data_IF_980125999459
#
_entry.id   IF_980125999459
#
_cell.length_a   1.000
_cell.length_b   1.000
_cell.length_c   1.000
_cell.angle_alpha   90.00
_cell.angle_beta   90.00
_cell.angle_gamma   90.00
#
_symmetry.space_group_name_H-M   'P 1'
#
loop_
_entity.id
_entity.type
_entity.pdbx_description
1 polymer ?
#
# COMPACT_ATOMS: atom_id res chain seq x y z
N UNK A 1 -1.15 -22.57 -19.19
CA UNK A 1 -1.79 -21.87 -18.34
C UNK A 1 -1.06 -20.50 -18.49
N UNK A 2 -1.10 -19.46 -19.45
CA UNK A 2 -0.20 -18.45 -19.63
C UNK A 2 -0.60 -17.53 -18.86
N UNK A 3 0.57 -16.98 -18.45
CA UNK A 3 0.50 -16.06 -17.55
C UNK A 3 0.75 -14.89 -18.71
N UNK A 4 -0.37 -13.48 -18.71
CA UNK A 4 -0.32 -12.70 -20.08
C UNK A 4 0.18 -11.96 -18.86
N UNK A 5 1.04 -11.22 -18.47
CA UNK A 5 1.80 -10.06 -17.86
C UNK A 5 1.14 -8.74 -18.97
N UNK A 6 0.09 -8.16 -18.37
CA UNK A 6 -0.39 -7.23 -18.79
C UNK A 6 0.49 -6.14 -18.28
N UNK A 7 1.44 -5.33 -18.62
CA UNK A 7 1.97 -3.80 -18.20
C UNK A 7 1.39 -2.54 -18.85
N UNK A 8 0.75 -1.78 -17.77
CA UNK A 8 0.35 -0.45 -17.99
C UNK A 8 1.23 0.28 -18.11
N UNK A 9 1.29 1.04 -19.34
CA UNK A 9 2.25 2.37 -19.15
C UNK A 9 1.78 3.39 -19.01
N UNK A 10 1.97 4.49 -18.45
CA UNK A 10 1.68 6.03 -17.82
C UNK A 10 3.10 6.79 -18.45
N UNK A 11 2.92 7.53 -19.64
CA UNK A 11 3.46 8.79 -19.64
C UNK A 11 3.42 10.01 -18.92
N UNK A 12 4.56 10.46 -18.26
CA UNK A 12 4.48 11.47 -17.23
C UNK A 12 6.02 12.50 -18.00
N UNK A 13 6.00 13.85 -16.80
CA UNK A 13 6.59 15.09 -17.44
C UNK A 13 6.75 15.96 -16.14
N UNK A 14 8.12 16.23 -16.36
CA UNK A 14 8.15 16.98 -14.86
C UNK A 14 8.19 18.26 -15.86
N UNK A 15 8.34 19.76 -14.90
CA UNK A 15 8.74 20.73 -14.87
C UNK A 15 9.63 21.70 -16.07
N UNK A 16 10.72 20.58 -16.36
CA UNK A 16 12.07 20.75 -16.99
C UNK A 16 12.06 19.99 -18.54
N UNK A 17 10.52 19.52 -18.62
CA UNK A 17 10.51 19.08 -20.06
C UNK A 17 10.59 17.45 -19.98
N UNK A 18 11.52 17.03 -19.01
CA UNK A 18 11.75 15.71 -19.32
C UNK A 18 10.40 14.75 -19.28
N UNK A 19 11.05 13.26 -19.83
CA UNK A 19 9.87 12.49 -19.97
C UNK A 19 10.13 11.31 -19.42
N UNK A 20 9.33 10.36 -17.84
CA UNK A 20 9.49 9.39 -17.88
C UNK A 20 8.30 8.62 -18.23
N UNK A 21 8.32 7.48 -18.21
CA UNK A 21 7.56 5.88 -18.25
C UNK A 21 6.94 5.41 -16.38
N UNK A 22 5.83 5.41 -16.00
CA UNK A 22 5.79 4.37 -15.11
C UNK A 22 5.00 2.98 -15.74
N UNK A 23 5.64 2.15 -14.86
CA UNK A 23 4.78 0.78 -15.46
C UNK A 23 4.60 0.07 -13.99
N UNK A 24 2.96 0.04 -14.44
CA UNK A 24 1.92 -0.10 -13.40
C UNK A 24 1.99 -1.71 -13.99
N UNK A 25 2.38 -2.80 -12.64
CA UNK A 25 2.54 -4.14 -12.83
C UNK A 25 1.04 -4.71 -12.70
N UNK A 26 0.11 -5.21 -13.68
CA UNK A 26 -1.49 -6.08 -12.68
C UNK A 26 -1.20 -7.28 -12.78
N UNK A 27 0.34 -7.79 -12.65
CA UNK A 27 0.05 -9.24 -11.86
C UNK A 27 0.21 -9.04 -10.52
N UNK A 28 -1.00 -9.30 -10.14
CA UNK A 28 -1.83 -9.32 -8.57
C UNK A 28 -1.27 -11.02 -8.79
N UNK A 29 -0.26 -11.52 -8.91
CA UNK A 29 0.10 -13.12 -9.27
C UNK A 29 -0.16 -13.65 -7.65
N UNK A 30 -0.94 -14.62 -7.01
CA UNK A 30 -1.26 -14.99 -6.26
C UNK A 30 -0.66 -15.10 -5.43
N UNK A 31 0.56 -14.49 -4.48
CA UNK A 31 1.76 -15.09 -4.15
C UNK A 31 0.23 -15.71 -2.56
N UNK A 32 -0.35 -16.83 -2.48
CA UNK A 32 -0.81 -17.41 -1.56
C UNK A 32 0.68 -17.27 -0.10
N UNK A 33 0.31 -16.66 0.61
CA UNK A 33 0.83 -16.53 1.83
C UNK A 33 1.57 -17.58 2.33
N UNK A 34 3.04 -17.84 2.25
CA UNK A 34 3.43 -18.68 3.05
C UNK A 34 3.49 -18.19 4.39
N UNK A 35 2.45 -19.60 4.75
CA UNK A 35 2.23 -19.29 6.43
C UNK A 35 3.35 -19.08 7.09
N UNK A 36 4.08 -17.71 7.35
CA UNK A 36 5.55 -16.99 7.50
C UNK A 36 4.80 -16.11 8.87
N UNK A 37 5.58 -16.31 10.14
CA UNK A 37 5.07 -15.40 11.49
C UNK A 37 5.45 -13.93 11.18
N UNK A 38 4.84 -13.60 11.58
CA UNK A 38 4.22 -11.76 11.79
C UNK A 38 5.27 -11.04 11.85
N UNK A 39 7.09 -11.80 11.21
CA UNK A 39 8.47 -11.13 11.72
C UNK A 39 8.96 -9.94 10.67
N UNK A 40 7.91 -10.09 9.43
CA UNK A 40 8.50 -9.88 8.14
C UNK A 40 7.80 -8.04 7.36
N UNK A 41 6.58 -8.19 8.29
CA UNK A 41 5.64 -6.93 7.89
C UNK A 41 6.25 -6.02 8.73
N UNK A 42 6.22 -4.50 8.04
CA UNK A 42 7.30 -3.37 8.53
C UNK A 42 6.03 -2.53 9.15
N UNK A 43 5.47 -2.69 9.74
CA UNK A 43 4.59 -1.16 9.79
C UNK A 43 5.79 -0.42 10.08
N UNK A 44 5.06 0.63 8.72
CA UNK A 44 6.07 1.61 8.20
C UNK A 44 4.94 2.92 7.09
N UNK A 45 5.79 3.18 6.23
CA UNK A 45 4.82 4.04 5.18
C UNK A 45 5.54 4.00 3.66
N UNK A 46 4.40 3.77 2.79
CA UNK A 46 3.97 3.46 1.41
C UNK A 46 3.87 4.41 0.45
N UNK A 47 4.24 4.81 -0.63
CA UNK A 47 3.96 5.60 -1.44
C UNK A 47 2.92 5.17 -2.69
N UNK A 48 1.67 5.22 -2.39
CA UNK A 48 0.45 4.48 -3.37
C UNK A 48 0.50 6.11 -4.12
N UNK A 49 0.63 4.84 -5.31
CA UNK A 49 0.89 5.96 -7.03
C UNK A 49 -0.56 5.46 -8.24
N UNK A 50 -1.00 4.62 -7.95
CA UNK A 50 -2.27 4.39 -8.26
C UNK A 50 -3.16 3.31 -7.32
N UNK A 51 -4.26 3.21 -7.43
CA UNK A 51 -5.26 2.31 -6.40
C UNK A 51 -4.53 1.02 -6.32
N UNK A 52 -4.39 0.37 -4.87
CA UNK A 52 -3.32 -0.57 -4.81
C UNK A 52 -2.17 -0.93 -5.42
N UNK A 53 -1.80 0.36 -6.21
CA UNK A 53 0.21 0.37 -6.67
C UNK A 53 1.11 1.34 -6.61
N UNK A 54 1.93 1.05 -5.51
CA UNK A 54 2.67 1.43 -5.27
C UNK A 54 3.84 1.03 -5.63
N UNK A 55 4.64 2.60 -5.26
CA UNK A 55 6.14 3.05 -5.53
C UNK A 55 7.04 1.91 -5.11
N UNK A 56 7.83 1.01 -5.93
CA UNK A 56 8.85 -0.15 -5.56
C UNK A 56 10.49 0.70 -5.96
N UNK A 57 10.22 1.51 -6.97
CA UNK A 57 11.79 2.11 -7.31
C UNK A 57 11.69 2.40 -8.68
N UNK A 58 12.74 2.48 -9.01
CA UNK A 58 13.37 2.97 -10.33
C UNK A 58 13.92 1.61 -11.20
N UNK A 59 13.79 1.41 -12.35
CA UNK A 59 14.04 0.49 -13.48
C UNK A 59 13.99 1.32 -14.57
N UNK A 60 15.82 1.93 -15.61
CA UNK A 60 16.10 1.91 -16.21
C UNK A 60 15.50 3.21 -17.05
N UNK A 61 15.46 4.03 -15.86
CA UNK A 61 14.74 5.60 -16.20
C UNK A 61 13.14 5.63 -15.69
N UNK A 62 12.62 4.47 -15.64
CA UNK A 62 11.42 4.17 -15.24
C UNK A 62 10.77 4.25 -14.00
N UNK A 63 9.31 5.06 -13.51
CA UNK A 63 8.81 4.78 -12.53
C UNK A 63 8.14 2.86 -12.65
N UNK A 64 8.62 2.18 -11.07
CA UNK A 64 8.14 0.88 -11.11
C UNK A 64 7.37 0.53 -10.20
N UNK A 65 5.91 0.27 -10.58
CA UNK A 65 4.65 0.21 -9.63
C UNK A 65 4.20 -1.04 -9.05
N UNK A 66 4.57 -1.87 -7.41
CA UNK A 66 3.98 -2.74 -7.32
C UNK A 66 2.96 -3.27 -6.83
N UNK A 67 2.48 -4.16 -6.01
CA UNK A 67 1.73 -4.75 -4.71
C UNK A 67 2.58 -3.76 -3.92
N UNK A 68 2.01 -3.67 -2.79
CA UNK A 68 1.98 -3.20 -1.65
C UNK A 68 3.07 -4.28 -0.75
N UNK A 69 3.54 -5.36 -0.79
CA UNK A 69 4.42 -6.80 -0.42
C UNK A 69 6.09 -6.16 -0.90
N UNK A 70 5.80 -5.67 -2.19
CA UNK A 70 7.48 -5.21 -2.64
C UNK A 70 7.37 -4.05 -3.38
N UNK A 71 6.80 -3.03 -2.34
CA UNK A 71 6.85 -1.58 -2.49
C UNK A 71 8.30 -1.31 -1.39
N UNK A 72 8.43 0.23 -2.33
CA UNK A 72 9.60 0.45 -1.38
C UNK A 72 8.42 1.34 0.08
N UNK A 73 9.73 1.06 1.38
CA UNK A 73 9.03 1.51 2.84
C UNK A 73 9.94 2.21 3.04
N UNK A 74 9.09 3.36 3.90
CA UNK A 74 9.80 4.60 4.68
C UNK A 74 9.25 4.36 5.92
N UNK A 75 10.15 4.89 6.48
CA UNK A 75 10.31 4.38 8.19
C UNK A 75 9.34 5.57 8.85
N UNK A 76 8.86 6.95 8.41
CA UNK A 76 8.23 7.50 8.35
C UNK A 76 7.62 8.96 7.45
N UNK A 77 6.45 9.23 7.45
CA UNK A 77 5.73 9.95 6.70
C UNK A 77 6.74 10.82 5.85
N UNK A 78 6.64 12.21 6.91
CA UNK A 78 8.17 13.03 6.24
C UNK A 78 8.94 12.56 5.60
N UNK A 79 9.75 11.60 5.59
CA UNK A 79 10.46 10.73 5.05
C UNK A 79 9.81 10.27 3.75
N UNK A 80 9.15 9.93 3.76
CA UNK A 80 8.25 9.65 2.11
C UNK A 80 7.59 10.76 1.44
N UNK A 81 7.34 11.94 2.33
CA UNK A 81 6.64 13.15 1.55
C UNK A 81 8.08 13.56 0.82
N UNK A 82 9.16 13.78 1.92
CA UNK A 82 10.17 14.10 1.12
C UNK A 82 10.70 13.36 0.20
N UNK A 83 10.68 12.28 -0.10
CA UNK A 83 11.22 11.25 -0.92
C UNK A 83 9.94 11.73 -2.19
N UNK A 84 8.77 12.02 -2.33
CA UNK A 84 8.12 12.10 -3.39
C UNK A 84 7.53 13.17 -3.66
N UNK A 85 8.00 14.11 -2.50
CA UNK A 85 8.28 15.32 -3.50
C UNK A 85 9.81 16.20 -4.30
N UNK A 86 10.85 15.24 -3.92
CA UNK A 86 12.19 15.31 -4.67
C UNK A 86 12.36 14.71 -5.78
N UNK A 87 11.52 12.92 -5.58
CA UNK A 87 11.98 12.12 -7.01
C UNK A 87 10.92 12.09 -7.88
N UNK A 88 9.47 12.58 -7.29
CA UNK A 88 7.99 11.71 -8.01
C UNK A 88 8.08 13.27 -8.24
N UNK A 89 8.17 14.50 -8.68
CA UNK A 89 7.74 15.71 -8.67
C UNK A 89 7.72 15.78 -10.76
N UNK A 90 6.57 14.89 -10.99
CA UNK A 90 5.49 14.80 -12.29
C UNK A 90 4.72 15.48 -12.26
N UNK A 91 4.30 16.34 -13.56
CA UNK A 91 2.80 17.03 -13.94
C UNK A 91 1.60 16.50 -13.99
N UNK A 92 0.76 17.14 -12.99
CA UNK A 92 -0.30 16.34 -12.80
C UNK A 92 -0.47 15.10 -12.02
N UNK A 93 0.94 14.24 -11.62
CA UNK A 93 0.79 13.36 -10.95
C UNK A 93 0.28 13.29 -9.25
N UNK A 94 -0.57 12.35 -9.07
CA UNK A 94 -1.59 11.90 -7.65
C UNK A 94 -0.61 11.34 -7.02
N UNK A 95 -0.18 11.55 -5.46
CA UNK A 95 0.33 10.01 -4.93
C UNK A 95 -0.01 10.37 -3.35
N UNK A 96 -0.45 9.24 -2.84
CA UNK A 96 -1.05 9.18 -1.54
C UNK A 96 0.21 8.13 -0.69
N UNK A 97 0.50 9.13 0.25
CA UNK A 97 1.30 8.45 1.43
C UNK A 97 0.06 7.37 2.46
N UNK A 98 0.34 6.33 2.14
CA UNK A 98 -0.53 5.83 2.96
C UNK A 98 0.97 4.74 4.30
N UNK A 99 -0.03 4.98 5.46
CA UNK A 99 0.44 4.06 6.25
C UNK A 99 -0.02 3.00 6.53
N UNK A 100 1.50 1.73 6.62
CA UNK A 100 1.10 0.62 6.67
C UNK A 100 1.13 -0.06 7.91
N UNK A 101 -0.73 -0.52 8.40
CA UNK A 101 -0.80 -1.15 9.41
C UNK A 101 -1.39 -3.17 9.56
N UNK A 102 -1.29 -3.15 10.43
CA UNK A 102 -2.28 -4.49 11.08
C UNK A 102 -3.13 -4.05 11.35
N UNK A 103 -4.64 -4.79 10.83
CA UNK A 103 -6.20 -4.37 10.94
C UNK A 103 -6.79 -5.68 11.86
N UNK A 104 -8.10 -5.55 11.33
CA UNK A 104 -8.85 -6.79 11.23
C UNK A 104 -9.81 -6.75 10.09
N UNK A 105 -10.09 -7.62 9.36
CA UNK A 105 -10.87 -7.26 8.18
C UNK A 105 -11.74 -8.64 9.01
N UNK A 106 -13.74 -8.35 8.29
CA UNK A 106 -14.62 -9.42 8.80
C UNK A 106 -14.80 -10.56 7.93
N UNK A 107 -14.55 -11.62 8.54
CA UNK A 107 -14.25 -12.85 7.48
C UNK A 107 -15.79 -13.54 6.54
N UNK A 108 -16.92 -12.30 6.92
CA UNK A 108 -18.36 -12.93 5.89
C UNK A 108 -18.02 -12.00 4.49
N UNK A 109 -16.99 -11.43 4.55
CA UNK A 109 -16.65 -9.97 3.19
C UNK A 109 -16.89 -11.31 2.08
N UNK A 110 -16.86 -11.22 1.17
CA UNK A 110 -16.29 -11.35 -0.57
C UNK A 110 -14.89 -10.38 -0.76
N UNK A 111 -14.14 -11.52 -0.76
CA UNK A 111 -12.60 -10.29 -1.11
C UNK A 111 -12.67 -8.85 -1.92
N UNK A 112 -13.49 -8.59 -2.66
CA UNK A 112 -13.97 -7.49 -3.43
C UNK A 112 -14.64 -6.28 -2.35
N UNK A 113 -15.10 -6.66 -1.21
CA UNK A 113 -15.64 -5.97 -0.36
C UNK A 113 -15.40 -5.85 1.23
N UNK A 114 -14.39 -5.82 1.39
CA UNK A 114 -13.29 -5.52 2.50
C UNK A 114 -14.12 -4.63 3.59
N UNK A 115 -14.48 -5.59 4.69
CA UNK A 115 -15.20 -4.70 5.99
C UNK A 115 -14.17 -4.67 6.78
N UNK A 116 -13.34 -3.49 7.21
CA UNK A 116 -12.74 -3.32 8.80
C UNK A 116 -13.01 -3.08 9.35
N UNK A 117 -12.93 -4.13 10.53
CA UNK A 117 -13.29 -4.14 12.29
C UNK A 117 -13.64 -2.39 12.73
N UNK A 118 -14.20 -1.81 13.32
CA UNK A 118 -14.09 -0.07 13.75
C UNK A 118 -14.57 -0.47 15.11
N UNK A 119 -13.65 0.66 15.77
CA UNK A 119 -14.44 1.22 17.02
C UNK A 119 -15.46 1.34 17.25
N UNK A 120 -15.44 1.60 18.74
CA UNK A 120 -16.96 2.33 18.82
C UNK A 120 -17.24 3.77 18.26
N UNK A 121 -16.20 4.23 17.98
CA UNK A 121 -16.74 6.11 17.73
C UNK A 121 -16.72 5.27 16.10
N UNK A 122 -16.37 4.51 15.17
CA UNK A 122 -16.41 4.36 13.98
C UNK A 122 -14.81 4.32 13.32
N UNK A 123 -13.99 4.64 13.47
CA UNK A 123 -12.92 4.48 13.10
C UNK A 123 -12.38 3.21 12.73
N UNK A 124 -11.79 2.69 12.08
CA UNK A 124 -11.02 0.97 11.59
C UNK A 124 -9.85 1.15 12.77
N UNK A 125 -9.92 0.01 13.39
CA UNK A 125 -9.06 -0.39 14.09
C UNK A 125 -7.55 -0.74 13.28
N UNK A 126 -6.45 0.22 14.36
CA UNK A 126 -5.13 -0.20 13.05
C UNK A 126 -4.03 -0.31 14.28
N UNK A 127 -3.19 -1.01 14.06
CA UNK A 127 -1.62 -1.53 15.06
C UNK A 127 -0.67 -1.45 14.03
N UNK A 128 0.21 -1.31 15.07
CA UNK A 128 1.52 -1.01 14.51
C UNK A 128 2.39 -2.36 14.61
N UNK A 129 1.96 -3.59 15.32
CA UNK A 129 2.25 -4.91 15.59
C UNK A 129 1.44 -5.97 15.24
N UNK A 130 1.59 -6.92 15.05
CA UNK A 130 0.39 -8.24 14.76
C UNK A 130 -0.08 -8.53 16.32
N UNK A 131 1.01 -8.43 16.98
CA UNK A 131 0.97 -9.04 18.61
C UNK A 131 -0.27 -8.27 18.97
N UNK A 132 -0.29 -6.66 18.76
CA UNK A 132 -1.67 -6.00 18.99
C UNK A 132 -2.87 -6.15 18.73
N UNK A 133 -2.55 -6.65 17.50
CA UNK A 133 -4.12 -6.65 16.24
C UNK A 133 -4.51 -8.24 17.37
N UNK A 134 -3.49 -9.15 17.37
CA UNK A 134 -4.08 -10.32 17.83
C UNK A 134 -5.06 -10.37 19.29
N UNK A 135 -4.09 -10.05 20.29
CA UNK A 135 -4.49 -9.41 21.45
C UNK A 135 -5.98 -8.59 21.61
N UNK A 136 -5.60 -7.63 20.79
CA UNK A 136 -7.31 -7.09 20.18
C UNK A 136 -8.29 -7.94 19.90
N UNK A 137 -7.92 -8.86 18.80
CA UNK A 137 -8.94 -9.53 18.46
C UNK A 137 -9.39 -10.52 19.44
N UNK A 138 -8.41 -10.83 20.33
CA UNK A 138 -8.51 -12.03 21.25
C UNK A 138 -9.56 -11.32 22.71
N UNK A 139 -9.21 -10.11 23.17
CA UNK A 139 -10.16 -9.75 23.94
C UNK A 139 -11.31 -8.90 23.81
N UNK A 140 -11.46 -8.86 22.21
CA UNK A 140 -12.90 -8.85 21.67
C UNK A 140 -13.88 -9.96 21.21
N UNK A 141 -12.99 -11.08 21.79
CA UNK A 141 -14.16 -11.97 20.80
C UNK A 141 -14.07 -12.47 19.46
N UNK A 142 -13.64 -12.09 18.85
CA UNK A 142 -13.54 -11.42 17.24
C UNK A 142 -12.73 -12.86 16.31
N UNK A 143 -12.20 -13.45 16.64
CA UNK A 143 -11.54 -14.60 15.87
C UNK A 143 -12.12 -15.89 15.25
N UNK A 144 -13.58 -15.61 15.39
CA UNK A 144 -14.27 -16.40 14.12
C UNK A 144 -15.01 -15.77 13.47
N UNK A 145 -14.79 -14.27 13.90
CA UNK A 145 -15.63 -13.06 12.82
C UNK A 145 -14.57 -11.86 11.89
N UNK A 146 -13.51 -12.08 12.22
CA UNK A 146 -12.47 -11.42 11.56
C UNK A 146 -11.31 -12.41 11.25
N UNK A 147 -10.41 -11.90 10.47
CA UNK A 147 -9.37 -12.42 9.98
C UNK A 147 -8.20 -11.16 10.47
N UNK A 148 -7.02 -11.27 10.66
CA UNK A 148 -6.00 -10.18 10.58
C UNK A 148 -4.95 -10.16 9.51
N UNK A 149 -4.95 -9.17 9.01
CA UNK A 149 -4.47 -8.56 7.75
C UNK A 149 -3.36 -7.32 7.96
N UNK A 150 -2.43 -7.62 6.83
CA UNK A 150 -2.22 -5.89 6.46
C UNK A 150 -2.62 -4.98 5.26
N UNK A 151 -2.78 -3.63 5.35
CA UNK A 151 -3.53 -2.84 4.99
C UNK A 151 -2.49 -1.01 4.47
N UNK A 152 -2.74 -0.82 3.83
CA UNK A 152 -2.01 0.92 3.53
C UNK A 152 -3.26 1.33 3.50
N UNK A 153 -3.17 2.51 4.71
CA UNK A 153 -4.30 3.59 4.92
C UNK A 153 -3.90 4.58 4.49
N UNK A 154 -4.35 5.29 3.24
CA UNK A 154 -4.14 6.86 2.76
C UNK A 154 -4.16 7.64 3.76
N UNK A 155 -3.23 8.16 4.61
CA UNK A 155 -2.62 9.37 5.30
C UNK A 155 -2.81 10.96 4.93
N UNK A 156 -2.33 10.80 3.42
CA UNK A 156 -1.98 11.91 2.72
C UNK A 156 -1.94 11.92 1.48
N UNK A 157 -2.83 12.57 0.64
CA UNK A 157 -2.88 13.09 -0.68
C UNK A 157 -1.70 14.32 -1.20
N UNK A 158 -0.66 13.99 -2.16
CA UNK A 158 0.37 14.77 -2.72
C UNK A 158 -0.45 14.69 -3.97
N UNK A 159 -0.11 15.89 -3.95
CA UNK A 159 -0.75 17.33 -5.45
C UNK A 159 0.87 16.78 -6.18
N UNK A 160 1.24 16.39 -7.06
CA UNK A 160 2.71 17.12 -7.81
C UNK A 160 2.66 17.73 -8.66
N UNK A 161 3.29 18.52 -8.86
CA UNK A 161 3.54 19.77 -9.77
C UNK A 161 2.53 20.82 -9.71
N UNK A 162 3.00 21.77 -9.13
CA UNK A 162 2.62 23.28 -9.71
C UNK A 162 3.64 24.28 -10.60
#
# INVERSE_FOLDING_TARGET
MEIRQKNQWIKLRNLSGEECMMEINENDGVLRMPELPGEYFHAGYVIEMEHGRYFAGWNKGRICCLPMEQARYFAGMKEAEHYARSHLGFIGLRVHICRVCWTLVETETIETDWRFVREKNGKVVKFAAYQDAADYQRDNSLQKKSMIDIYAFPEKEIYLAA
#
